data_IF_278553976100
#
_entry.id   IF_278553976100
#
_cell.length_a   1.000
_cell.length_b   1.000
_cell.length_c   1.000
_cell.angle_alpha   90.00
_cell.angle_beta   90.00
_cell.angle_gamma   90.00
#
_symmetry.space_group_name_H-M   'P 1'
#
loop_
_entity.id
_entity.type
_entity.pdbx_description
1 polymer ?
#
# COMPACT_ATOMS: atom_id res chain seq x y z
N UNK A 1 1.18 12.76 -24.40
CA UNK A 1 0.56 11.29 -23.70
C UNK A 1 1.90 10.97 -23.37
N UNK A 2 1.43 10.72 -21.64
CA UNK A 2 2.30 10.29 -20.68
C UNK A 2 1.82 8.85 -20.74
N UNK A 3 2.69 7.82 -21.08
CA UNK A 3 2.62 6.77 -20.80
C UNK A 3 2.96 6.15 -19.47
N UNK A 4 1.77 5.82 -18.19
CA UNK A 4 1.67 5.31 -17.20
C UNK A 4 2.82 3.87 -16.91
N UNK A 5 3.78 4.14 -17.12
CA UNK A 5 4.82 3.55 -16.44
C UNK A 5 4.36 3.06 -14.96
N UNK A 6 3.54 1.98 -14.28
CA UNK A 6 3.44 1.73 -12.45
C UNK A 6 5.42 1.89 -12.46
N UNK A 7 5.86 3.35 -11.94
CA UNK A 7 7.13 3.52 -11.81
C UNK A 7 7.61 2.25 -10.49
N UNK A 8 6.95 1.85 -9.70
CA UNK A 8 7.27 0.79 -8.57
C UNK A 8 7.78 -0.38 -8.77
N UNK A 9 7.63 -1.13 -10.02
CA UNK A 9 7.94 -2.86 -10.25
C UNK A 9 9.05 -2.38 -11.34
N UNK A 10 9.26 -1.73 -12.21
CA UNK A 10 10.93 -1.49 -13.06
C UNK A 10 11.59 -0.84 -11.60
N UNK A 11 11.36 0.11 -10.93
CA UNK A 11 12.33 0.62 -9.61
C UNK A 11 12.96 -0.43 -8.72
N UNK A 12 12.11 -1.26 -8.45
CA UNK A 12 12.30 -2.23 -7.53
C UNK A 12 13.49 -3.38 -8.11
N UNK A 13 13.01 -3.60 -9.36
CA UNK A 13 13.96 -4.62 -10.22
C UNK A 13 15.55 -3.73 -10.01
N UNK A 14 15.40 -2.62 -10.88
CA UNK A 14 16.78 -1.82 -11.03
C UNK A 14 17.43 -1.06 -9.99
N UNK A 15 17.02 -0.93 -8.72
CA UNK A 15 17.64 -0.89 -7.21
C UNK A 15 18.15 -2.39 -6.91
N UNK A 16 17.10 -3.03 -6.93
CA UNK A 16 17.42 -5.14 -6.75
C UNK A 16 18.73 -5.27 -7.58
N UNK A 17 19.11 -4.69 -8.76
CA UNK A 17 19.84 -5.06 -9.65
C UNK A 17 21.42 -3.96 -9.11
N UNK A 18 20.87 -2.62 -8.93
CA UNK A 18 22.01 -2.40 -8.56
C UNK A 18 22.83 -2.82 -7.44
N UNK A 19 21.90 -3.22 -6.63
CA UNK A 19 22.33 -3.79 -5.52
C UNK A 19 23.06 -5.02 -5.39
N UNK A 20 22.69 -5.88 -6.45
CA UNK A 20 23.21 -7.10 -7.06
C UNK A 20 25.01 -7.08 -7.25
N UNK A 21 24.74 -5.64 -8.39
CA UNK A 21 25.76 -5.20 -9.32
C UNK A 21 26.94 -4.45 -8.04
N UNK A 22 26.25 -4.01 -7.67
CA UNK A 22 27.45 -3.12 -5.98
C UNK A 22 28.35 -4.70 -5.36
N UNK A 23 27.37 -5.41 -4.84
CA UNK A 23 27.87 -6.50 -4.22
C UNK A 23 28.54 -7.47 -4.52
N UNK A 24 28.61 -7.89 -6.28
CA UNK A 24 29.55 -8.27 -6.92
C UNK A 24 31.03 -7.43 -7.09
N UNK A 25 30.88 -6.17 -7.26
CA UNK A 25 31.71 -5.57 -7.23
C UNK A 25 33.18 -5.32 -5.85
N UNK A 26 32.28 -5.76 -4.94
CA UNK A 26 32.46 -5.65 -4.05
C UNK A 26 33.40 -7.04 -3.39
N UNK A 27 33.10 -8.24 -3.88
CA UNK A 27 33.54 -9.13 -4.03
C UNK A 27 34.91 -9.50 -4.99
N UNK A 28 35.40 -8.41 -5.99
CA UNK A 28 36.12 -8.30 -6.69
C UNK A 28 37.60 -8.12 -6.08
N UNK A 29 37.82 -7.67 -4.43
CA UNK A 29 39.48 -7.85 -4.38
C UNK A 29 40.18 -8.82 -3.68
N UNK A 30 39.52 -10.15 -4.54
CA UNK A 30 39.81 -11.51 -3.78
C UNK A 30 40.26 -12.36 -4.50
N UNK A 31 40.20 -12.07 -6.08
CA UNK A 31 40.73 -13.51 -7.01
C UNK A 31 41.50 -12.46 -8.36
N UNK A 32 42.80 -11.80 -8.08
CA UNK A 32 43.10 -11.44 -9.31
C UNK A 32 44.43 -12.03 -9.32
N UNK A 33 44.64 -13.62 -9.75
CA UNK A 33 46.08 -14.28 -11.19
C UNK A 33 45.76 -15.05 -11.77
N UNK A 34 46.16 -14.30 -12.57
CA UNK A 34 46.60 -15.78 -13.95
C UNK A 34 45.71 -16.66 -14.63
N UNK A 35 45.55 -16.00 -15.86
CA UNK A 35 45.61 -16.72 -17.10
C UNK A 35 45.23 -16.27 -18.54
N UNK A 36 46.67 -16.34 -19.57
CA UNK A 36 45.99 -15.17 -20.83
C UNK A 36 44.94 -15.64 -21.67
N UNK A 37 43.99 -14.83 -21.71
CA UNK A 37 42.59 -15.13 -22.70
C UNK A 37 42.80 -15.21 -24.00
N UNK A 38 42.89 -16.38 -24.50
CA UNK A 38 42.22 -15.78 -26.49
C UNK A 38 41.02 -15.84 -26.68
N UNK A 39 40.32 -14.96 -25.93
CA UNK A 39 38.57 -14.37 -26.38
C UNK A 39 38.96 -13.62 -27.86
N UNK A 40 37.84 -14.06 -28.44
CA UNK A 40 37.12 -13.29 -29.51
C UNK A 40 37.08 -11.20 -29.01
N UNK A 41 37.86 -10.67 -28.86
CA UNK A 41 37.91 -9.13 -28.80
C UNK A 41 36.50 -8.47 -29.68
N UNK A 42 35.31 -8.62 -29.60
CA UNK A 42 34.30 -7.77 -29.70
C UNK A 42 34.98 -6.33 -29.39
N UNK A 43 35.31 -5.50 -30.50
CA UNK A 43 35.25 -4.03 -30.45
C UNK A 43 34.33 -3.17 -29.68
N UNK A 44 34.58 -2.92 -28.91
CA UNK A 44 32.89 -1.90 -27.78
C UNK A 44 32.43 -3.11 -27.17
N UNK A 45 32.62 -3.43 -26.17
CA UNK A 45 31.62 -4.44 -24.91
C UNK A 45 31.25 -3.41 -24.49
N UNK A 46 30.54 -3.19 -23.41
CA UNK A 46 29.33 -2.66 -23.06
C UNK A 46 30.31 -2.01 -21.44
N UNK A 47 30.39 -3.49 -20.79
CA UNK A 47 31.26 -3.48 -19.86
C UNK A 47 31.86 -4.38 -20.12
N UNK A 48 33.34 -4.95 -18.95
CA UNK A 48 34.47 -5.71 -18.69
C UNK A 48 33.06 -6.65 -17.97
N UNK A 49 34.04 -8.00 -18.29
CA UNK A 49 33.35 -9.32 -18.01
C UNK A 49 34.75 -9.96 -17.44
N UNK A 50 34.29 -11.00 -16.23
CA UNK A 50 35.51 -12.14 -16.09
C UNK A 50 36.06 -12.55 -16.83
N UNK A 51 37.21 -13.16 -17.19
CA UNK A 51 38.18 -13.87 -18.17
C UNK A 51 37.05 -15.14 -17.98
N UNK A 52 36.77 -15.90 -17.62
CA UNK A 52 36.19 -16.93 -17.79
C UNK A 52 34.85 -16.60 -18.67
N UNK A 53 34.12 -15.80 -18.42
CA UNK A 53 33.12 -15.25 -19.32
C UNK A 53 33.34 -14.75 -21.20
N UNK A 54 32.90 -15.17 -21.94
CA UNK A 54 32.52 -15.05 -23.42
C UNK A 54 31.60 -13.83 -23.70
N UNK A 55 31.53 -12.66 -24.24
CA UNK A 55 30.83 -12.06 -24.88
C UNK A 55 30.40 -12.54 -26.61
N UNK A 56 29.16 -12.93 -26.34
CA UNK A 56 28.59 -13.50 -28.00
C UNK A 56 27.30 -12.96 -28.28
N UNK A 57 26.35 -13.29 -29.04
CA UNK A 57 25.01 -12.75 -29.22
C UNK A 57 23.87 -13.48 -29.00
N UNK A 58 22.54 -13.17 -28.83
CA UNK A 58 21.32 -13.57 -28.82
C UNK A 58 21.53 -14.69 -29.85
N UNK A 59 21.36 -14.49 -31.30
CA UNK A 59 21.15 -15.02 -32.14
C UNK A 59 22.48 -16.47 -32.00
N UNK A 60 23.71 -16.67 -31.47
CA UNK A 60 24.28 -17.59 -31.62
C UNK A 60 23.80 -18.36 -29.85
N UNK A 61 23.24 -17.85 -29.03
CA UNK A 61 22.89 -18.91 -28.11
C UNK A 61 21.23 -19.36 -28.23
N UNK A 62 20.41 -18.61 -29.12
CA UNK A 62 19.31 -19.21 -29.35
C UNK A 62 19.41 -20.12 -30.56
N UNK A 63 18.34 -21.36 -30.60
CA UNK A 63 18.01 -22.28 -31.54
C UNK A 63 16.81 -22.07 -32.30
N UNK A 64 15.99 -20.82 -31.20
CA UNK A 64 14.88 -20.43 -31.93
C UNK A 64 14.58 -18.89 -31.78
N UNK A 65 14.40 -17.28 -32.03
CA UNK A 65 14.22 -16.13 -32.41
C UNK A 65 13.28 -15.85 -32.91
N UNK A 66 11.82 -15.64 -32.70
CA UNK A 66 10.76 -15.37 -33.43
C UNK A 66 9.46 -14.57 -33.12
N UNK A 67 9.06 -13.74 -33.59
CA UNK A 67 7.66 -13.51 -33.02
C UNK A 67 6.17 -14.71 -33.45
N UNK A 68 5.20 -14.88 -32.73
CA UNK A 68 4.46 -15.22 -33.06
C UNK A 68 3.15 -15.14 -34.00
N UNK A 69 2.31 -15.70 -34.44
CA UNK A 69 1.16 -15.05 -35.26
C UNK A 69 0.32 -15.17 -34.64
N UNK A 70 -1.08 -14.28 -35.68
CA UNK A 70 -2.67 -14.54 -34.95
C UNK A 70 -3.51 -15.18 -35.46
N UNK A 71 -4.28 -16.53 -35.51
CA UNK A 71 -4.80 -17.39 -35.71
C UNK A 71 -5.96 -16.41 -37.09
N UNK A 72 -5.64 -17.36 -38.43
CA UNK A 72 -6.61 -16.40 -39.04
C UNK A 72 -8.36 -16.26 -38.99
N UNK A 73 -8.40 -15.78 -38.90
CA UNK A 73 -9.93 -15.23 -38.62
C UNK A 73 -10.43 -15.36 -37.60
N UNK A 74 -9.48 -14.98 -36.69
CA UNK A 74 -9.63 -15.03 -34.81
C UNK A 74 -10.49 -16.42 -34.46
N UNK A 75 -9.87 -17.53 -35.25
CA UNK A 75 -10.32 -18.86 -34.81
C UNK A 75 -9.80 -19.32 -33.53
N UNK A 76 -9.87 -18.78 -32.25
CA UNK A 76 -9.98 -18.93 -31.04
C UNK A 76 -11.12 -20.02 -30.53
N UNK A 77 -10.87 -21.38 -29.76
CA UNK A 77 -11.58 -22.19 -28.72
C UNK A 77 -12.04 -21.59 -27.35
N UNK A 78 -13.03 -22.36 -26.86
CA UNK A 78 -13.48 -22.01 -25.68
C UNK A 78 -12.29 -22.57 -24.95
N UNK A 79 -11.64 -23.88 -24.92
CA UNK A 79 -10.66 -24.57 -24.43
C UNK A 79 -9.54 -25.56 -25.44
N UNK A 80 -8.51 -26.07 -25.17
CA UNK A 80 -7.60 -26.36 -26.19
C UNK A 80 -6.46 -25.92 -25.61
N UNK A 81 -5.35 -25.26 -26.85
CA UNK A 81 -3.80 -25.40 -26.45
C UNK A 81 -4.15 -23.55 -26.73
N UNK A 82 -2.91 -22.79 -24.87
CA UNK A 82 -3.03 -21.86 -24.73
C UNK A 82 -2.21 -21.15 -25.98
N UNK A 83 -2.81 -19.64 -25.97
CA UNK A 83 -2.12 -18.62 -27.10
C UNK A 83 -2.15 -17.70 -26.03
N UNK A 84 -0.98 -17.23 -25.88
CA UNK A 84 -0.57 -16.54 -25.58
C UNK A 84 -0.34 -15.03 -25.94
N UNK A 85 -0.99 -13.79 -25.68
CA UNK A 85 -0.83 -12.84 -25.47
C UNK A 85 -0.04 -11.84 -25.08
N UNK A 86 0.55 -10.57 -25.40
CA UNK A 86 1.22 -9.47 -24.41
C UNK A 86 0.95 -9.68 -23.21
N UNK A 87 -0.27 -9.75 -23.24
CA UNK A 87 -1.21 -9.16 -21.74
C UNK A 87 -0.53 -10.23 -20.58
N UNK A 88 -0.71 -11.77 -21.48
CA UNK A 88 -0.45 -12.73 -20.07
C UNK A 88 1.13 -12.44 -20.23
N UNK A 89 2.15 -12.01 -20.77
CA UNK A 89 3.23 -11.95 -20.10
C UNK A 89 3.70 -11.13 -19.11
N UNK A 90 4.26 -11.64 -18.21
CA UNK A 90 4.57 -10.30 -16.77
C UNK A 90 6.23 -10.65 -16.53
N UNK A 91 7.43 -9.78 -16.06
CA UNK A 91 8.44 -10.25 -15.68
C UNK A 91 8.65 -11.05 -15.05
N UNK A 92 7.97 -11.78 -13.84
CA UNK A 92 7.62 -12.27 -13.12
C UNK A 92 7.23 -14.14 -12.93
N UNK A 93 6.01 -14.23 -14.23
CA UNK A 93 4.73 -15.33 -14.53
C UNK A 93 4.36 -14.97 -16.10
N UNK A 94 4.08 -16.10 -16.43
CA UNK A 94 2.34 -16.17 -17.77
C UNK A 94 1.81 -15.97 -16.99
N UNK A 95 0.28 -15.36 -17.11
CA UNK A 95 -0.81 -15.02 -16.47
C UNK A 95 -1.63 -15.52 -17.51
N UNK A 96 -2.49 -16.72 -16.85
CA UNK A 96 -3.71 -17.19 -17.55
C UNK A 96 -5.65 -16.69 -17.89
N UNK A 97 -5.09 -15.54 -16.71
CA UNK A 97 -6.38 -14.73 -16.83
C UNK A 97 -7.06 -14.10 -18.54
N UNK A 98 -8.21 -13.91 -18.60
CA UNK A 98 -8.75 -13.91 -20.00
C UNK A 98 -7.57 -14.68 -21.16
N UNK A 99 -7.01 -15.66 -20.82
CA UNK A 99 -6.16 -16.65 -22.08
C UNK A 99 -7.13 -17.01 -22.97
N UNK A 100 -6.81 -16.29 -23.73
CA UNK A 100 -7.06 -17.44 -25.31
C UNK A 100 -6.57 -19.15 -25.51
N UNK A 101 -7.72 -19.46 -26.27
CA UNK A 101 -7.03 -21.05 -26.74
C UNK A 101 -7.61 -20.88 -28.41
N UNK A 102 -6.85 -22.28 -28.57
CA UNK A 102 -6.62 -22.59 -30.10
C UNK A 102 -7.16 -24.07 -30.06
N UNK A 103 -7.84 -24.51 -31.10
CA UNK A 103 -7.52 -26.15 -31.34
C UNK A 103 -6.38 -26.66 -31.88
N UNK A 104 -6.19 -28.18 -31.49
CA UNK A 104 -5.02 -28.56 -32.04
C UNK A 104 -5.04 -28.55 -33.61
N UNK A 105 -5.82 -28.88 -34.23
CA UNK A 105 -6.20 -28.19 -35.60
C UNK A 105 -5.05 -26.99 -35.70
N UNK A 106 -5.61 -25.88 -35.41
CA UNK A 106 -5.17 -24.66 -35.75
C UNK A 106 -3.40 -24.42 -35.14
N UNK A 107 -3.29 -25.22 -33.69
CA UNK A 107 -2.15 -25.38 -33.23
C UNK A 107 -1.30 -25.90 -33.94
N UNK A 108 -1.20 -27.46 -35.08
CA UNK A 108 -0.67 -27.72 -35.88
C UNK A 108 -0.07 -27.29 -37.29
N UNK A 109 -1.22 -25.93 -37.64
CA UNK A 109 -0.72 -25.30 -38.43
C UNK A 109 0.09 -24.00 -38.19
N UNK A 110 -0.10 -23.67 -37.14
CA UNK A 110 1.43 -22.86 -36.41
C UNK A 110 1.78 -23.20 -35.46
N UNK A 111 2.41 -24.50 -36.22
CA UNK A 111 3.67 -25.38 -35.46
C UNK A 111 4.67 -24.49 -35.59
N UNK A 112 5.11 -23.67 -36.07
CA UNK A 112 6.43 -23.16 -36.76
C UNK A 112 6.46 -22.01 -34.88
N UNK A 113 5.14 -21.62 -34.51
CA UNK A 113 5.30 -20.32 -33.51
C UNK A 113 5.20 -21.20 -32.13
N UNK A 114 5.15 -22.72 -31.54
CA UNK A 114 5.16 -23.28 -30.76
C UNK A 114 5.79 -22.99 -29.68
N UNK A 115 5.13 -22.69 -28.34
CA UNK A 115 5.76 -22.43 -27.23
C UNK A 115 6.25 -23.60 -26.58
N UNK A 116 7.58 -23.95 -26.03
CA UNK A 116 8.12 -25.16 -25.23
C UNK A 116 8.75 -24.22 -23.46
N UNK A 117 8.50 -25.65 -23.07
CA UNK A 117 8.87 -25.36 -21.68
C UNK A 117 10.71 -24.69 -21.89
N UNK A 118 10.73 -24.21 -20.79
CA UNK A 118 12.18 -23.68 -20.71
C UNK A 118 12.31 -22.19 -22.04
N UNK A 119 11.01 -22.18 -22.77
CA UNK A 119 11.43 -20.47 -23.55
C UNK A 119 11.00 -19.35 -22.90
N UNK A 120 11.99 -18.43 -23.54
CA UNK A 120 11.55 -17.00 -22.74
C UNK A 120 10.59 -16.24 -23.97
N UNK A 121 9.55 -15.96 -23.56
CA UNK A 121 8.66 -15.08 -24.14
C UNK A 121 8.93 -13.03 -23.79
N UNK A 122 9.02 -12.44 -24.89
CA UNK A 122 9.07 -11.52 -24.71
C UNK A 122 8.36 -10.76 -25.60
N UNK A 123 7.58 -9.50 -24.40
CA UNK A 123 6.92 -8.58 -25.31
C UNK A 123 7.81 -7.44 -26.31
N UNK A 124 7.33 -7.46 -27.51
CA UNK A 124 8.21 -6.49 -28.91
C UNK A 124 7.45 -5.59 -29.23
N UNK A 125 6.34 -5.55 -28.91
CA UNK A 125 5.43 -4.22 -29.21
C UNK A 125 4.49 -3.51 -28.19
N UNK A 126 3.90 -2.69 -28.60
CA UNK A 126 3.10 -1.27 -27.54
C UNK A 126 2.94 -1.38 -26.10
N UNK A 127 2.30 -1.01 -25.23
CA UNK A 127 3.08 -0.74 -23.80
C UNK A 127 3.37 -1.55 -22.95
N UNK A 128 3.43 -2.69 -23.19
CA UNK A 128 4.21 -3.87 -22.37
C UNK A 128 5.39 -3.91 -23.32
N UNK A 129 5.97 -3.80 -23.64
CA UNK A 129 7.19 -4.08 -24.56
C UNK A 129 8.41 -4.09 -23.28
N UNK A 130 9.45 -5.39 -23.88
CA UNK A 130 10.34 -5.61 -23.03
C UNK A 130 9.82 -6.61 -21.60
N UNK A 131 8.38 -6.42 -21.12
CA UNK A 131 8.09 -7.67 -20.59
C UNK A 131 8.43 -9.10 -20.87
N UNK A 132 9.58 -9.87 -19.88
CA UNK A 132 9.84 -10.96 -20.53
C UNK A 132 9.82 -12.10 -19.30
N UNK A 133 8.72 -13.25 -19.93
CA UNK A 133 8.67 -14.40 -18.62
C UNK A 133 9.61 -15.66 -19.44
N UNK A 134 10.16 -16.32 -18.36
CA UNK A 134 10.20 -17.71 -18.54
C UNK A 134 9.22 -19.04 -18.39
N UNK A 135 8.68 -19.53 -19.66
CA UNK A 135 8.35 -20.74 -19.30
C UNK A 135 8.48 -21.91 -18.65
N UNK A 136 7.25 -22.51 -17.84
CA UNK A 136 7.61 -23.49 -16.78
C UNK A 136 8.40 -24.68 -17.47
N UNK A 137 9.10 -25.32 -16.72
CA UNK A 137 9.33 -26.71 -17.01
C UNK A 137 8.59 -27.67 -16.97
N UNK A 138 7.57 -27.80 -16.37
CA UNK A 138 6.30 -28.67 -16.88
C UNK A 138 5.51 -28.25 -18.09
N UNK A 139 5.60 -27.20 -18.52
CA UNK A 139 4.17 -26.85 -19.49
C UNK A 139 4.51 -27.34 -20.91
N UNK A 140 3.55 -27.92 -21.07
CA UNK A 140 3.60 -29.07 -22.74
C UNK A 140 3.64 -28.39 -23.78
N UNK A 141 2.65 -27.52 -24.30
CA UNK A 141 3.04 -26.56 -25.47
C UNK A 141 1.81 -25.22 -25.62
N UNK A 142 1.61 -24.12 -26.40
CA UNK A 142 1.11 -22.86 -26.31
C UNK A 142 1.86 -22.77 -27.44
N UNK A 143 0.85 -21.80 -27.79
CA UNK A 143 1.31 -20.42 -29.02
C UNK A 143 1.21 -19.18 -28.60
N UNK A 144 2.17 -18.33 -29.55
CA UNK A 144 1.78 -16.76 -28.99
C UNK A 144 1.51 -15.76 -30.14
N UNK A 145 0.98 -14.33 -29.90
CA UNK A 145 0.50 -13.78 -30.95
C UNK A 145 1.87 -13.13 -31.65
N UNK A 146 1.95 -11.99 -32.87
CA UNK A 146 2.52 -11.95 -33.29
C UNK A 146 3.42 -10.89 -32.35
N UNK A 147 2.98 -10.56 -31.17
CA UNK A 147 3.70 -9.14 -30.44
C UNK A 147 4.30 -9.60 -29.14
N UNK A 148 4.75 -11.21 -28.85
CA UNK A 148 5.14 -12.13 -28.07
C UNK A 148 6.33 -12.24 -29.23
N UNK A 149 8.01 -12.53 -28.72
CA UNK A 149 8.93 -13.20 -29.08
C UNK A 149 9.34 -14.47 -28.63
N UNK A 150 9.72 -15.21 -29.14
CA UNK A 150 10.20 -16.73 -28.37
C UNK A 150 11.29 -16.76 -28.35
N UNK A 151 12.27 -16.82 -27.46
CA UNK A 151 13.41 -17.02 -27.51
C UNK A 151 14.22 -18.46 -26.90
N UNK A 152 14.49 -19.04 -27.67
CA UNK A 152 14.54 -20.54 -27.07
C UNK A 152 16.26 -20.68 -27.14
N UNK A 153 16.54 -20.85 -26.00
CA UNK A 153 18.49 -20.66 -25.68
C UNK A 153 18.74 -22.46 -25.95
N UNK A 154 20.15 -22.42 -25.99
CA UNK A 154 20.61 -23.87 -26.00
C UNK A 154 21.88 -23.66 -24.92
N UNK A 155 21.72 -24.38 -24.17
CA UNK A 155 23.10 -24.35 -23.20
C UNK A 155 23.15 -23.16 -22.24
N UNK A 156 22.11 -22.88 -21.97
CA UNK A 156 21.99 -21.62 -21.38
C UNK A 156 20.98 -21.34 -20.23
N UNK A 157 21.22 -21.41 -18.92
CA UNK A 157 20.38 -21.48 -18.26
C UNK A 157 19.00 -20.06 -18.25
N UNK A 158 18.11 -20.75 -18.54
CA UNK A 158 16.74 -19.70 -18.88
C UNK A 158 16.56 -18.93 -17.78
N UNK A 159 16.28 -19.32 -16.62
CA UNK A 159 16.34 -17.90 -15.50
C UNK A 159 17.94 -17.05 -15.65
N UNK A 160 19.40 -17.65 -15.98
CA UNK A 160 19.97 -16.39 -16.48
C UNK A 160 20.04 -15.30 -17.85
N UNK A 161 19.36 -16.32 -18.31
CA UNK A 161 19.12 -15.30 -19.81
C UNK A 161 17.67 -14.35 -19.27
N UNK A 162 17.10 -15.06 -18.35
CA UNK A 162 15.81 -13.97 -18.12
C UNK A 162 16.15 -13.08 -17.15
N UNK A 163 16.80 -13.01 -16.25
CA UNK A 163 17.25 -11.78 -15.52
C UNK A 163 18.14 -10.98 -16.20
N UNK A 164 19.03 -11.30 -17.33
CA UNK A 164 19.52 -10.12 -17.92
C UNK A 164 19.07 -9.38 -18.91
N UNK A 165 17.61 -10.58 -19.63
CA UNK A 165 16.80 -9.58 -20.15
C UNK A 165 15.79 -8.42 -19.76
N UNK A 166 16.05 -8.91 -18.35
CA UNK A 166 14.80 -7.87 -17.60
C UNK A 166 16.05 -6.58 -16.54
N UNK A 167 17.75 -6.89 -17.22
CA UNK A 167 18.44 -5.92 -16.18
C UNK A 167 18.41 -4.14 -17.42
N UNK A 168 18.86 -3.31 -16.76
CA UNK A 168 19.56 -1.82 -17.14
C UNK A 168 20.15 -1.77 -18.24
N UNK A 169 20.96 -2.77 -18.84
CA UNK A 169 21.85 -2.90 -20.05
C UNK A 169 21.35 -3.27 -20.84
N UNK A 170 19.87 -4.56 -20.92
CA UNK A 170 19.19 -4.94 -21.94
C UNK A 170 18.08 -4.23 -22.46
N UNK A 171 17.81 -3.34 -21.67
CA UNK A 171 16.57 -2.03 -21.90
C UNK A 171 17.39 -1.06 -22.70
N UNK A 172 18.51 -0.79 -22.33
CA UNK A 172 19.00 0.38 -22.78
C UNK A 172 19.76 0.00 -24.04
N UNK A 173 19.96 -1.49 -24.36
CA UNK A 173 20.75 -1.80 -25.65
C UNK A 173 19.63 -1.92 -26.90
N UNK A 174 18.27 -1.73 -26.07
CA UNK A 174 17.19 -2.58 -27.26
C UNK A 174 16.87 -1.13 -28.14
N UNK A 175 17.60 -1.54 -29.45
CA UNK A 175 16.83 -0.27 -30.70
C UNK A 175 15.74 -0.68 -31.01
N UNK A 176 14.92 0.37 -30.64
CA UNK A 176 13.32 0.48 -30.95
C UNK A 176 13.15 0.96 -31.92
N UNK A 177 12.19 0.85 -32.48
CA UNK A 177 12.02 1.47 -34.06
C UNK A 177 10.42 1.35 -34.54
N UNK A 178 9.83 2.67 -35.05
CA UNK A 178 8.55 2.96 -35.39
C UNK A 178 8.36 4.03 -34.80
N UNK A 179 7.80 5.20 -35.69
CA UNK A 179 6.47 6.20 -35.49
C UNK A 179 4.95 5.75 -35.29
N UNK A 180 4.60 5.82 -33.65
CA UNK A 180 3.20 5.58 -33.51
C UNK A 180 2.96 4.13 -33.30
N UNK A 181 3.83 2.58 -33.47
CA UNK A 181 3.68 1.57 -32.68
C UNK A 181 5.25 1.29 -32.60
N UNK A 182 5.58 1.79 -31.67
CA UNK A 182 7.13 1.25 -31.17
C UNK A 182 7.14 -0.45 -31.10
N UNK A 183 8.49 -1.00 -31.45
CA UNK A 183 8.38 -2.48 -31.63
C UNK A 183 10.44 -2.57 -31.80
N UNK A 184 10.32 -3.67 -31.07
CA UNK A 184 11.45 -3.88 -31.20
C UNK A 184 12.18 -5.19 -32.42
N UNK A 185 12.90 -4.75 -33.51
CA UNK A 185 12.82 -5.26 -34.73
C UNK A 185 13.43 -6.73 -34.11
N UNK A 186 13.23 -7.71 -35.36
CA UNK A 186 14.05 -9.26 -34.64
C UNK A 186 15.73 -9.22 -34.91
N UNK A 187 15.89 -8.91 -35.80
CA UNK A 187 17.36 -8.15 -36.11
C UNK A 187 18.20 -7.47 -35.12
N UNK A 188 17.30 -6.18 -34.32
CA UNK A 188 17.98 -5.67 -33.60
C UNK A 188 18.52 -6.68 -32.33
N UNK A 189 17.34 -7.56 -31.78
CA UNK A 189 17.08 -8.30 -30.95
C UNK A 189 18.42 -9.45 -31.05
N UNK A 190 18.49 -10.09 -32.25
CA UNK A 190 19.40 -11.16 -32.49
C UNK A 190 20.84 -10.69 -32.48
N UNK A 191 21.10 -9.63 -32.45
CA UNK A 191 22.76 -8.66 -32.59
C UNK A 191 22.84 -8.48 -31.12
N UNK A 192 21.87 -8.41 -30.49
CA UNK A 192 22.36 -7.74 -28.66
C UNK A 192 23.51 -8.64 -28.14
N UNK A 193 24.32 -7.68 -27.98
CA UNK A 193 25.71 -8.88 -26.64
C UNK A 193 24.79 -9.51 -25.64
N UNK A 194 25.55 -10.40 -25.64
CA UNK A 194 25.19 -11.35 -24.85
C UNK A 194 26.33 -11.70 -23.50
N UNK A 195 26.37 -11.42 -22.44
CA UNK A 195 28.00 -12.45 -21.45
C UNK A 195 27.30 -13.26 -20.98
N UNK A 196 28.00 -14.07 -21.54
CA UNK A 196 27.37 -16.05 -21.29
C UNK A 196 29.13 -15.93 -20.51
N UNK A 197 28.83 -16.37 -19.05
CA UNK A 197 29.20 -17.08 -17.93
C UNK A 197 29.24 -18.70 -18.30
N UNK A 198 30.65 -19.59 -17.62
CA UNK A 198 30.21 -21.57 -18.05
C UNK A 198 29.04 -21.70 -17.18
N UNK A 199 28.17 -22.36 -17.61
CA UNK A 199 27.01 -23.17 -17.06
C UNK A 199 27.06 -23.05 -15.54
N UNK A 200 28.09 -23.48 -14.97
CA UNK A 200 28.15 -24.00 -13.83
C UNK A 200 27.57 -22.42 -12.54
N UNK A 201 28.37 -21.54 -13.24
CA UNK A 201 28.42 -20.07 -12.81
C UNK A 201 27.02 -19.44 -13.05
N UNK A 202 26.17 -19.71 -14.48
CA UNK A 202 24.88 -19.07 -14.47
C UNK A 202 23.89 -19.76 -13.62
N UNK A 203 23.96 -21.15 -13.13
CA UNK A 203 23.40 -21.29 -11.69
C UNK A 203 23.77 -20.73 -10.91
N UNK A 204 25.07 -20.38 -10.34
CA UNK A 204 25.59 -19.76 -8.90
C UNK A 204 24.87 -18.67 -9.26
N UNK A 205 24.92 -18.08 -10.09
CA UNK A 205 24.21 -16.35 -10.38
C UNK A 205 22.66 -16.41 -10.12
N UNK A 206 21.87 -17.08 -10.41
CA UNK A 206 20.33 -17.64 -10.23
C UNK A 206 19.93 -17.96 -9.04
N UNK A 207 20.68 -18.92 -8.45
CA UNK A 207 20.63 -19.32 -7.10
C UNK A 207 21.29 -18.32 -6.19
N UNK A 208 22.05 -17.24 -6.21
CA UNK A 208 22.53 -16.24 -5.16
C UNK A 208 21.40 -14.96 -5.30
N UNK A 209 20.56 -14.81 -6.85
CA UNK A 209 19.48 -13.53 -7.49
C UNK A 209 18.13 -14.11 -6.25
N UNK A 210 17.66 -15.37 -6.49
CA UNK A 210 16.49 -16.54 -5.69
C UNK A 210 16.66 -16.34 -4.06
N UNK A 211 18.20 -16.36 -3.83
CA UNK A 211 18.42 -16.12 -2.17
C UNK A 211 18.36 -14.71 -1.90
N UNK A 212 18.77 -13.82 -2.59
CA UNK A 212 18.45 -12.27 -2.49
C UNK A 212 17.04 -11.76 -2.67
N UNK A 213 16.04 -12.41 -3.85
CA UNK A 213 14.86 -12.09 -3.57
C UNK A 213 14.04 -12.72 -2.58
N UNK A 214 14.09 -13.37 -1.62
CA UNK A 214 13.58 -14.16 -0.75
C UNK A 214 13.91 -13.58 0.19
N UNK A 215 14.93 -13.05 0.65
CA UNK A 215 15.37 -12.23 1.86
C UNK A 215 14.50 -10.95 1.67
N UNK A 216 14.66 -10.49 0.12
CA UNK A 216 13.78 -8.64 0.49
C UNK A 216 12.25 -9.80 0.67
N UNK A 217 11.76 -10.46 0.31
CA UNK A 217 10.46 -10.83 0.32
C UNK A 217 9.83 -10.70 1.93
N UNK A 218 10.53 -11.70 2.52
CA UNK A 218 10.85 -11.63 3.92
C UNK A 218 10.91 -10.80 4.79
N UNK A 219 11.88 -9.55 4.23
CA UNK A 219 12.03 -7.72 4.79
C UNK A 219 10.63 -7.36 4.95
N UNK A 220 9.94 -7.34 3.50
CA UNK A 220 8.66 -7.13 3.38
C UNK A 220 7.68 -7.69 3.98
N UNK A 221 7.37 -8.48 4.18
CA UNK A 221 6.94 -9.36 5.20
C UNK A 221 6.71 -8.92 6.68
N UNK A 222 7.98 -9.15 7.02
CA UNK A 222 8.39 -8.77 8.65
C UNK A 222 7.72 -6.76 8.48
N UNK A 223 8.12 -6.03 7.75
CA UNK A 223 7.47 -4.69 7.76
C UNK A 223 6.52 -4.81 7.52
N UNK A 224 5.31 -5.47 6.86
CA UNK A 224 4.11 -5.32 6.76
C UNK A 224 3.17 -6.08 8.30
N UNK A 225 3.81 -7.43 9.02
CA UNK A 225 3.68 -7.52 9.96
C UNK A 225 4.17 -6.40 10.99
N UNK A 226 4.72 -6.21 11.37
CA UNK A 226 5.08 -4.76 12.03
C UNK A 226 4.56 -3.29 12.27
N UNK A 227 3.86 -3.05 10.76
CA UNK A 227 2.54 -2.10 10.56
C UNK A 227 1.53 -2.81 11.76
N UNK A 228 1.06 -3.90 11.51
CA UNK A 228 -0.16 -4.34 11.67
C UNK A 228 -0.27 -4.64 13.09
N UNK A 229 1.18 -5.18 13.52
CA UNK A 229 1.37 -4.77 15.31
C UNK A 229 0.93 -3.59 15.72
N UNK A 230 1.58 -2.22 15.24
CA UNK A 230 1.75 -1.14 15.77
C UNK A 230 0.54 -0.67 15.71
N UNK A 231 -0.68 -1.28 14.74
CA UNK A 231 -1.78 -0.68 14.89
C UNK A 231 -2.71 -1.27 16.11
N UNK A 232 -2.70 -2.58 16.11
CA UNK A 232 -3.16 -3.31 17.12
C UNK A 232 -2.37 -3.02 18.15
N UNK A 233 -1.42 -2.84 18.50
CA UNK A 233 -0.68 -2.01 19.78
C UNK A 233 -1.21 -0.58 20.66
N UNK A 234 -1.47 0.64 18.86
CA UNK A 234 -2.41 1.49 19.62
C UNK A 234 -3.57 1.17 19.97
N UNK A 235 -4.69 0.05 19.24
CA UNK A 235 -5.75 0.25 19.57
C UNK A 235 -5.75 -0.41 21.05
N UNK A 236 -4.71 -1.51 21.33
CA UNK A 236 -4.50 -1.78 22.90
C UNK A 236 -4.45 -0.53 23.99
N UNK A 237 -3.55 -0.08 23.61
CA UNK A 237 -3.37 0.57 24.24
C UNK A 237 -4.54 2.48 24.87
N UNK A 238 -5.67 2.40 24.08
CA UNK A 238 -6.73 3.14 24.03
C UNK A 238 -7.96 2.30 25.00
N UNK A 239 -7.54 1.37 24.71
CA UNK A 239 -8.68 0.65 25.13
C UNK A 239 -8.15 0.31 27.21
N UNK A 240 -6.59 0.09 27.11
CA UNK A 240 -6.41 0.58 28.88
C UNK A 240 -6.77 1.96 29.09
N UNK A 241 -6.62 2.81 28.17
CA UNK A 241 -6.80 3.91 28.71
C UNK A 241 -8.26 4.28 28.89
N UNK A 242 -9.05 3.72 28.44
CA UNK A 242 -10.70 4.06 29.04
C UNK A 242 -10.91 3.05 29.64
N UNK A 243 -10.83 2.27 30.37
CA UNK A 243 -10.95 1.11 31.24
C UNK A 243 -10.31 1.62 32.81
N UNK A 244 -9.16 2.46 32.73
CA UNK A 244 -8.26 2.75 33.97
C UNK A 244 -7.37 2.24 34.33
N UNK A 245 -6.58 1.14 32.84
CA UNK A 245 -5.75 0.43 33.31
C UNK A 245 -4.05 0.95 32.65
N UNK A 246 -4.08 2.09 32.17
CA UNK A 246 -2.77 2.53 31.13
C UNK A 246 -1.90 3.32 32.20
N UNK A 247 -2.53 4.19 33.50
CA UNK A 247 -1.66 4.97 34.29
C UNK A 247 -2.40 4.59 35.95
N UNK A 248 -1.36 4.58 36.75
CA UNK A 248 -2.04 4.44 38.30
C UNK A 248 -2.93 5.40 38.70
N UNK A 249 -4.18 5.29 39.17
CA UNK A 249 -4.98 6.23 40.25
C UNK A 249 -4.14 6.56 41.09
N UNK A 250 -4.21 8.14 41.04
CA UNK A 250 -3.65 8.85 42.58
C UNK A 250 -5.35 8.97 43.56
N UNK A 251 -5.10 8.48 44.80
CA UNK A 251 -6.19 8.71 45.68
C UNK A 251 -6.82 10.18 46.41
N UNK A 252 -5.41 11.00 45.64
CA UNK A 252 -5.79 12.60 46.15
C UNK A 252 -6.09 13.29 44.89
N UNK A 253 -6.57 12.80 43.92
CA UNK A 253 -7.27 13.44 43.26
C UNK A 253 -9.06 13.49 42.64
N UNK A 254 -9.52 14.97 42.54
CA UNK A 254 -10.97 15.32 43.02
C UNK A 254 -11.79 14.07 42.37
N UNK A 255 -12.88 13.17 42.79
CA UNK A 255 -13.65 12.38 42.50
C UNK A 255 -14.08 12.77 40.79
N UNK A 256 -14.10 12.25 39.90
CA UNK A 256 -15.30 12.50 38.47
C UNK A 256 -16.69 12.68 39.14
N UNK A 257 -16.97 12.56 39.88
CA UNK A 257 -18.61 12.24 39.93
C UNK A 257 -18.48 13.74 41.09
N UNK A 258 -17.73 14.30 41.75
CA UNK A 258 -17.95 15.92 42.33
C UNK A 258 -17.56 16.67 41.34
N UNK A 259 -16.96 16.55 40.15
CA UNK A 259 -17.13 17.35 39.12
C UNK A 259 -18.71 17.78 38.27
N UNK A 260 -19.06 16.80 37.86
CA UNK A 260 -19.84 16.53 37.16
C UNK A 260 -21.06 16.74 38.30
N UNK A 261 -21.44 17.06 39.33
CA UNK A 261 -22.65 17.69 40.06
C UNK A 261 -22.09 18.95 40.24
N UNK A 262 -21.10 19.20 40.28
CA UNK A 262 -20.97 20.45 39.92
C UNK A 262 -21.50 21.60 38.93
N UNK A 263 -21.52 20.76 37.52
CA UNK A 263 -21.96 21.49 36.30
C UNK A 263 -23.53 20.75 36.15
N UNK A 264 -24.11 19.48 36.97
CA UNK A 264 -25.47 19.16 37.16
C UNK A 264 -25.21 18.31 38.46
N UNK A 265 -26.38 19.64 39.33
CA UNK A 265 -26.84 19.11 40.96
C UNK A 265 -27.08 17.69 41.03
N UNK A 266 -28.05 17.37 40.08
CA UNK A 266 -28.99 16.81 39.97
C UNK A 266 -28.47 15.15 39.08
N UNK A 267 -26.93 14.77 38.82
CA UNK A 267 -26.41 14.18 38.07
C UNK A 267 -26.23 13.04 38.95
N UNK A 268 -26.97 11.94 38.15
CA UNK A 268 -26.93 10.13 38.79
C UNK A 268 -25.60 9.54 38.27
N UNK A 269 -24.43 9.14 38.55
CA UNK A 269 -23.76 7.49 37.69
C UNK A 269 -24.65 6.66 36.86
N UNK A 270 -24.58 6.49 35.81
CA UNK A 270 -25.12 5.79 35.23
C UNK A 270 -24.77 3.80 35.55
N UNK A 271 -25.65 3.51 36.63
CA UNK A 271 -24.99 2.24 37.31
C UNK A 271 -26.27 1.78 37.23
N UNK A 272 -26.10 0.75 36.04
CA UNK A 272 -27.09 -0.65 36.35
C UNK A 272 -26.61 -1.70 36.76
N UNK A 273 -25.59 -1.90 36.83
CA UNK A 273 -24.78 -3.90 37.95
C UNK A 273 -24.59 -4.63 36.35
N UNK A 274 -24.75 -4.02 35.11
CA UNK A 274 -24.56 -4.79 33.80
C UNK A 274 -22.58 -4.30 33.25
N UNK A 275 -22.10 -3.13 34.26
CA UNK A 275 -21.27 -2.69 33.28
C UNK A 275 -19.33 -3.18 34.16
N UNK A 276 -18.46 -3.47 33.82
CA UNK A 276 -17.39 -3.44 34.07
C UNK A 276 -16.95 -2.87 35.89
N UNK A 277 -16.42 -3.11 36.81
CA UNK A 277 -16.41 -2.50 37.88
C UNK A 277 -15.33 -1.40 37.32
N UNK A 278 -15.31 -0.12 37.31
CA UNK A 278 -14.46 0.80 37.38
C UNK A 278 -13.28 1.31 38.73
N UNK A 279 -12.18 2.00 38.01
CA UNK A 279 -11.36 2.10 39.24
C UNK A 279 -11.92 3.83 40.13
N UNK A 280 -11.42 3.73 41.12
CA UNK A 280 -11.78 4.03 42.83
C UNK A 280 -11.80 5.45 41.97
N UNK A 281 -12.49 6.51 42.14
CA UNK A 281 -13.05 8.27 41.67
C UNK A 281 -13.58 8.06 40.11
N UNK A 282 -13.81 7.38 39.88
CA UNK A 282 -14.32 6.70 38.06
C UNK A 282 -15.60 6.97 38.58
N UNK A 283 -16.43 7.56 37.33
CA UNK A 283 -17.85 6.81 37.07
C UNK A 283 -18.14 7.28 35.69
N UNK A 284 -19.24 6.54 35.57
CA UNK A 284 -20.34 6.09 34.06
C UNK A 284 -21.12 7.22 34.04
N UNK A 285 -21.10 8.23 32.70
CA UNK A 285 -21.93 9.40 32.35
C UNK A 285 -22.15 8.77 30.84
N UNK A 286 -23.36 9.24 30.31
CA UNK A 286 -23.55 9.38 29.15
C UNK A 286 -23.03 10.21 28.26
N UNK A 287 -23.10 10.14 27.12
CA UNK A 287 -22.27 11.46 26.17
C UNK A 287 -22.78 12.68 25.95
N UNK A 288 -24.51 12.71 26.11
CA UNK A 288 -25.00 14.07 26.20
C UNK A 288 -24.73 14.64 27.10
N UNK A 289 -24.27 13.96 28.35
CA UNK A 289 -24.23 14.54 29.68
C UNK A 289 -22.32 15.19 29.75
N UNK A 290 -21.91 14.85 29.35
CA UNK A 290 -20.69 15.14 29.34
C UNK A 290 -20.04 16.36 27.93
N UNK A 291 -20.92 16.22 27.19
CA UNK A 291 -20.37 17.00 25.85
C UNK A 291 -21.86 17.52 25.10
N UNK A 292 -21.45 19.08 24.67
CA UNK A 292 -22.56 19.88 23.56
C UNK A 292 -22.58 18.93 22.14
N UNK A 293 -23.65 18.19 21.84
CA UNK A 293 -23.49 17.80 20.77
C UNK A 293 -24.05 18.33 19.21
N UNK A 294 -23.02 18.38 18.38
CA UNK A 294 -23.90 19.76 17.22
C UNK A 294 -23.88 20.60 17.55
N UNK A 295 -22.94 21.99 18.77
CA UNK A 295 -23.34 22.92 18.58
C UNK A 295 -23.55 23.95 17.40
N UNK A 296 -24.03 25.08 17.95
CA UNK A 296 -24.41 26.33 16.56
C UNK A 296 -23.38 26.93 17.37
N UNK A 297 -22.58 27.89 16.25
CA UNK A 297 -21.65 29.48 16.12
C UNK A 297 -22.69 30.41 15.71
N UNK A 298 -22.64 31.25 16.23
CA UNK A 298 -23.00 33.05 15.32
C UNK A 298 -21.81 33.78 15.09
N UNK A 299 -21.89 34.08 13.74
CA UNK A 299 -20.87 35.44 13.87
C UNK A 299 -21.27 36.65 12.47
N UNK A 300 -20.83 37.25 12.65
CA UNK A 300 -21.24 38.45 11.06
C UNK A 300 -20.80 37.77 9.55
N UNK A 301 -21.64 37.99 8.96
CA UNK A 301 -21.05 37.27 7.65
C UNK A 301 -19.92 37.49 6.62
N UNK A 302 -19.58 38.34 7.10
CA UNK A 302 -17.56 38.75 6.45
C UNK A 302 -16.74 37.89 6.88
N UNK A 303 -17.20 37.87 8.64
CA UNK A 303 -16.37 36.59 9.41
C UNK A 303 -15.55 35.82 8.66
N UNK A 304 -14.55 35.45 8.44
CA UNK A 304 -13.43 34.56 7.62
C UNK A 304 -13.21 33.12 9.00
N UNK A 305 -13.79 32.14 8.44
CA UNK A 305 -14.15 30.83 9.58
C UNK A 305 -13.07 29.53 8.21
N UNK A 306 -13.30 28.26 8.98
CA UNK A 306 -12.64 27.05 8.78
C UNK A 306 -13.68 26.14 7.94
N UNK A 307 -13.31 25.96 6.80
CA UNK A 307 -14.07 25.21 6.38
C UNK A 307 -13.42 23.71 6.40
N UNK A 308 -14.14 22.70 7.15
CA UNK A 308 -13.26 21.26 7.07
C UNK A 308 -14.13 20.03 6.02
N UNK A 309 -13.45 19.95 5.09
CA UNK A 309 -14.24 18.55 4.28
C UNK A 309 -13.89 17.36 5.04
N UNK A 310 -14.88 16.43 4.73
CA UNK A 310 -14.33 15.08 5.15
C UNK A 310 -13.07 14.63 4.87
N UNK A 311 -12.82 15.09 3.37
CA UNK A 311 -11.26 14.06 2.99
C UNK A 311 -9.89 14.49 3.59
N UNK A 312 -10.19 16.03 3.93
CA UNK A 312 -9.14 16.84 4.62
C UNK A 312 -9.16 16.77 6.53
N UNK A 313 -9.80 15.60 6.87
CA UNK A 313 -9.18 15.03 8.46
C UNK A 313 -8.71 13.72 7.78
N UNK A 314 -7.61 13.22 8.31
CA UNK A 314 -6.95 12.06 8.60
C UNK A 314 -7.19 10.71 9.02
N UNK A 315 -7.09 10.07 8.40
CA UNK A 315 -7.47 8.57 9.32
C UNK A 315 -7.03 7.75 10.60
N UNK A 316 -7.44 6.52 11.21
CA UNK A 316 -6.61 6.02 11.74
C UNK A 316 -6.39 6.93 13.40
N UNK A 317 -5.09 6.79 14.00
CA UNK A 317 -5.19 7.16 15.11
C UNK A 317 -4.34 8.74 14.78
N UNK A 318 -4.45 8.98 14.19
CA UNK A 318 -3.81 10.71 13.76
C UNK A 318 -4.80 11.76 14.16
N UNK A 319 -3.96 13.23 14.64
CA UNK A 319 -4.83 14.16 14.62
C UNK A 319 -4.58 15.92 14.24
N UNK A 320 -4.73 15.21 12.86
CA UNK A 320 -4.42 16.34 12.30
C UNK A 320 -5.91 16.28 10.95
N UNK A 321 -6.07 17.63 10.92
CA UNK A 321 -6.62 18.40 9.44
C UNK A 321 -6.01 19.19 9.23
N UNK A 322 -6.81 19.70 7.82
CA UNK A 322 -6.75 20.69 7.09
C UNK A 322 -8.10 21.32 6.49
N UNK A 323 -8.26 23.03 6.29
CA UNK A 323 -9.23 23.47 6.42
C UNK A 323 -9.03 24.82 5.08
N UNK A 324 -9.96 25.35 4.27
CA UNK A 324 -10.52 26.09 3.71
C UNK A 324 -10.61 27.34 4.16
N UNK A 325 -10.51 28.43 4.02
CA UNK A 325 -11.09 29.92 4.69
C UNK A 325 -11.76 30.03 3.74
N UNK A 326 -13.04 30.17 4.15
CA UNK A 326 -14.20 30.80 3.55
C UNK A 326 -15.35 31.85 4.57
N UNK A 327 -15.95 32.91 3.82
CA UNK A 327 -16.93 33.69 4.75
C UNK A 327 -17.95 33.40 5.24
N UNK A 328 -18.49 33.57 6.51
CA UNK A 328 -19.60 33.10 7.57
C UNK A 328 -20.96 32.88 6.44
N UNK A 329 -20.96 34.26 5.83
CA UNK A 329 -22.64 34.03 5.00
C UNK A 329 -22.14 33.21 4.36
N UNK A 330 -21.38 32.60 3.63
CA UNK A 330 -21.65 31.96 2.79
C UNK A 330 -21.77 30.35 2.95
N UNK A 331 -21.15 29.74 4.34
CA UNK A 331 -21.35 28.43 4.57
C UNK A 331 -22.21 28.23 6.28
N UNK A 332 -22.66 29.16 6.51
CA UNK A 332 -23.24 29.11 7.66
C UNK A 332 -24.83 28.25 8.45
N UNK A 333 -25.13 27.82 7.04
CA UNK A 333 -26.25 27.18 6.70
C UNK A 333 -25.94 25.83 5.49
N UNK A 334 -26.29 24.47 5.92
CA UNK A 334 -25.85 23.27 5.47
C UNK A 334 -25.08 22.98 5.84
N UNK A 335 -24.11 23.02 6.63
CA UNK A 335 -23.12 22.77 7.47
C UNK A 335 -23.61 22.38 8.88
N UNK A 336 -21.92 21.65 9.49
CA UNK A 336 -21.69 21.29 10.38
C UNK A 336 -21.50 22.20 11.08
N UNK A 337 -21.67 22.92 12.36
CA UNK A 337 -20.81 23.93 13.00
C UNK A 337 -19.90 23.38 13.89
N UNK A 338 -18.51 24.15 14.43
CA UNK A 338 -17.58 23.78 15.21
C UNK A 338 -16.88 25.13 15.77
N UNK A 339 -16.12 24.89 16.51
CA UNK A 339 -15.42 26.10 17.51
C UNK A 339 -13.80 25.38 17.56
N UNK A 340 -13.12 25.85 17.97
CA UNK A 340 -11.40 25.63 18.69
C UNK A 340 -11.70 24.87 19.39
N UNK A 341 -11.38 23.56 19.64
CA UNK A 341 -11.60 22.63 21.23
C UNK A 341 -12.70 21.59 21.16
N UNK A 342 -13.50 21.95 20.11
CA UNK A 342 -14.25 20.74 19.58
C UNK A 342 -13.67 19.52 18.78
N UNK A 343 -14.53 18.13 19.45
CA UNK A 343 -14.04 17.15 18.37
C UNK A 343 -15.22 16.59 17.15
N UNK A 344 -14.65 16.54 16.26
CA UNK A 344 -15.04 16.58 15.07
C UNK A 344 -15.09 14.47 14.93
N UNK A 345 -15.72 14.39 14.64
CA UNK A 345 -16.44 12.42 14.10
C UNK A 345 -17.03 11.98 12.94
N UNK A 346 -16.61 11.21 11.96
CA UNK A 346 -17.09 11.48 11.33
C UNK A 346 -18.50 9.71 11.31
N UNK A 347 -19.97 10.10 10.92
CA UNK A 347 -20.91 9.53 11.41
C UNK A 347 -21.18 8.39 10.24
N UNK A 348 -20.29 8.76 8.79
CA UNK A 348 -20.55 7.58 8.28
C UNK A 348 -19.80 6.43 7.42
N UNK A 349 -20.08 5.26 7.48
CA UNK A 349 -19.41 4.09 6.92
C UNK A 349 -18.45 4.39 5.73
N UNK A 350 -16.63 4.16 5.70
CA UNK A 350 -16.25 3.66 6.03
C UNK A 350 -15.56 4.22 6.79
N UNK A 351 -15.70 6.04 6.47
CA UNK A 351 -14.83 7.17 7.60
C UNK A 351 -14.94 6.83 8.87
N UNK A 352 -15.87 6.27 9.46
CA UNK A 352 -15.95 6.05 11.36
C UNK A 352 -15.19 4.80 11.88
N UNK A 353 -15.44 4.15 10.61
CA UNK A 353 -14.89 3.05 11.19
C UNK A 353 -13.00 2.48 10.70
N UNK A 354 -12.78 3.77 9.73
CA UNK A 354 -11.19 4.23 10.13
C UNK A 354 -11.42 5.40 10.67
N UNK A 355 -11.95 5.46 12.44
CA UNK A 355 -11.35 6.06 12.98
C UNK A 355 -11.35 7.99 12.31
N UNK A 356 -11.60 8.53 11.28
CA UNK A 356 -11.53 9.86 11.09
C UNK A 356 -12.42 10.79 11.61
N UNK A 357 -12.00 11.31 12.85
CA UNK A 357 -12.14 11.96 13.96
C UNK A 357 -10.83 13.15 14.45
N UNK A 358 -10.92 13.94 15.01
CA UNK A 358 -10.14 15.03 15.38
C UNK A 358 -10.38 16.22 16.43
N UNK A 359 -9.40 16.92 17.27
CA UNK A 359 -9.69 17.67 17.97
C UNK A 359 -9.53 19.68 17.26
N UNK A 360 -10.36 20.05 16.92
CA UNK A 360 -10.78 21.34 15.90
C UNK A 360 -9.63 21.99 16.51
N UNK A 361 -9.02 22.80 16.02
CA UNK A 361 -7.63 23.76 16.44
C UNK A 361 -7.04 24.65 15.45
N UNK A 362 -6.84 25.97 15.71
CA UNK A 362 -6.23 26.88 15.16
C UNK A 362 -7.04 27.34 13.74
N UNK A 363 -8.04 27.46 13.99
CA UNK A 363 -9.15 27.73 12.84
C UNK A 363 -9.64 29.51 12.72
N UNK A 364 -9.61 30.05 11.86
CA UNK A 364 -9.51 31.61 11.64
C UNK A 364 -10.94 32.03 12.50
N UNK A 365 -10.49 33.02 13.37
CA UNK A 365 -11.87 33.58 14.19
C UNK A 365 -12.00 32.46 15.10
N UNK A 366 -12.00 31.33 15.69
CA UNK A 366 -11.74 30.75 16.50
C UNK A 366 -13.03 29.27 16.19
N UNK A 367 -13.49 29.35 15.22
CA UNK A 367 -14.47 28.96 14.39
C UNK A 367 -14.50 28.44 13.09
N UNK A 368 -15.62 27.09 12.36
CA UNK A 368 -16.10 26.63 11.86
C UNK A 368 -17.04 26.15 11.38
N UNK A 369 -17.01 25.26 9.80
CA UNK A 369 -18.18 24.65 9.56
C UNK A 369 -17.56 23.05 8.87
N UNK A 370 -18.12 22.31 9.04
CA UNK A 370 -17.69 20.70 8.01
C UNK A 370 -18.89 20.39 7.44
N UNK A 371 -18.63 18.94 6.54
CA UNK A 371 -19.66 18.42 6.26
C UNK A 371 -20.60 18.15 7.02
N UNK A 372 -22.03 17.76 6.53
CA UNK A 372 -22.86 17.20 7.43
C UNK A 372 -22.83 15.56 7.37
N UNK A 373 -21.79 15.03 7.19
CA UNK A 373 -21.44 13.51 7.80
C UNK A 373 -20.48 13.52 8.88
N UNK A 374 -20.79 15.03 9.40
CA UNK A 374 -19.75 15.01 10.72
C UNK A 374 -20.71 15.46 12.12
N UNK A 375 -20.62 14.36 13.16
CA UNK A 375 -20.70 14.87 14.50
C UNK A 375 -19.75 15.52 15.10
N UNK A 376 -20.02 16.57 16.04
CA UNK A 376 -19.42 17.45 16.33
C UNK A 376 -19.65 17.70 17.93
N UNK A 377 -18.95 17.57 18.97
CA UNK A 377 -18.33 16.97 20.10
C UNK A 377 -18.43 17.86 21.00
N UNK A 378 -18.53 19.08 21.73
CA UNK A 378 -18.09 20.51 22.77
C UNK A 378 -17.98 19.34 24.33
N UNK A 379 -16.76 19.21 24.59
CA UNK A 379 -16.45 19.34 25.82
C UNK A 379 -17.01 20.46 27.02
N UNK A 380 -17.83 19.87 27.84
CA UNK A 380 -18.62 20.81 28.93
C UNK A 380 -16.87 20.79 30.06
N UNK A 381 -16.13 19.63 30.09
CA UNK A 381 -15.38 19.62 31.43
C UNK A 381 -14.45 18.79 31.27
N UNK A 382 -14.66 17.92 30.22
CA UNK A 382 -13.43 16.70 29.97
C UNK A 382 -12.26 17.27 29.42
N UNK A 383 -10.85 16.41 29.41
CA UNK A 383 -9.80 16.68 28.64
C UNK A 383 -10.04 16.03 27.19
N UNK A 384 -9.91 17.27 26.05
CA UNK A 384 -10.39 16.97 25.18
C UNK A 384 -9.64 16.07 24.03
N UNK A 385 -8.02 15.76 24.66
CA UNK A 385 -7.81 14.46 24.15
C UNK A 385 -8.14 13.21 24.88
N UNK A 386 -8.23 13.13 26.03
CA UNK A 386 -9.27 11.98 26.43
C UNK A 386 -10.38 11.93 25.77
N UNK A 387 -11.18 13.26 25.65
CA UNK A 387 -12.58 12.43 24.67
C UNK A 387 -12.15 12.20 22.92
N UNK A 388 -11.39 12.74 22.75
CA UNK A 388 -10.56 11.86 20.96
C UNK A 388 -10.36 10.57 21.51
N UNK A 389 -9.67 10.12 21.88
CA UNK A 389 -9.17 8.61 22.49
C UNK A 389 -10.02 7.95 22.44
N UNK A 390 -11.12 8.32 23.01
CA UNK A 390 -12.54 7.54 23.24
C UNK A 390 -12.97 7.67 22.09
N UNK A 391 -13.62 8.31 21.36
CA UNK A 391 -14.14 8.31 20.10
C UNK A 391 -13.25 7.47 19.10
N UNK A 392 -12.05 7.18 19.44
CA UNK A 392 -11.03 6.81 18.82
C UNK A 392 -10.75 5.06 19.13
N UNK A 393 -11.50 4.87 20.29
CA UNK A 393 -11.18 3.21 20.71
C UNK A 393 -11.77 2.45 20.29
N UNK A 394 -11.87 1.05 20.17
CA UNK A 394 -12.65 0.15 19.59
C UNK A 394 -13.73 0.13 20.28
N UNK A 395 -13.90 0.16 21.18
CA UNK A 395 -15.02 0.43 22.40
C UNK A 395 -16.30 1.31 21.34
N UNK A 396 -15.63 2.67 21.33
CA UNK A 396 -17.05 3.98 20.74
C UNK A 396 -17.12 2.76 18.86
N UNK A 397 -16.44 2.45 18.19
CA UNK A 397 -16.38 1.83 17.06
C UNK A 397 -17.29 0.82 16.93
N UNK A 398 -17.27 0.12 17.79
CA UNK A 398 -18.17 -1.32 17.64
C UNK A 398 -19.55 -0.92 18.00
N UNK A 399 -19.74 -0.04 19.28
CA UNK A 399 -20.86 0.33 19.62
C UNK A 399 -21.38 0.92 18.48
N UNK A 400 -20.90 1.62 17.55
CA UNK A 400 -21.46 2.78 16.09
C UNK A 400 -21.80 1.59 15.42
N UNK A 401 -20.99 0.87 14.76
CA UNK A 401 -21.05 0.11 13.63
C UNK A 401 -22.20 -1.03 13.90
N UNK A 402 -22.54 -1.44 15.17
CA UNK A 402 -23.69 -2.62 15.36
C UNK A 402 -24.73 -1.60 15.61
N UNK A 403 -25.04 -0.68 15.14
CA UNK A 403 -25.95 0.62 15.31
C UNK A 403 -26.47 1.02 13.74
N UNK A 404 -25.43 0.78 12.69
CA UNK A 404 -25.78 1.83 11.15
C UNK A 404 -27.00 1.09 10.81
N UNK A 405 -27.49 2.47 9.88
CA UNK A 405 -28.92 2.26 9.43
C UNK A 405 -28.23 2.79 8.03
N UNK A 406 -29.04 2.52 6.77
CA UNK A 406 -28.56 2.46 5.21
C UNK A 406 -28.08 1.70 4.32
N UNK A 407 -27.84 1.94 3.12
CA UNK A 407 -27.14 0.81 2.46
C UNK A 407 -26.00 0.38 2.67
N UNK A 408 -25.33 -0.30 2.37
CA UNK A 408 -23.61 -0.98 2.47
C UNK A 408 -22.77 0.05 1.89
N UNK A 409 -22.11 0.43 2.64
CA UNK A 409 -20.87 1.46 2.30
C UNK A 409 -21.37 2.94 2.38
N UNK A 410 -22.69 3.44 3.02
CA UNK A 410 -22.81 4.48 3.25
C UNK A 410 -24.00 4.42 4.50
N UNK A 411 -23.93 3.52 5.27
CA UNK A 411 -24.30 3.77 6.45
C UNK A 411 -24.19 4.82 7.51
N UNK A 412 -24.91 5.16 8.29
CA UNK A 412 -24.57 6.23 9.46
C UNK A 412 -24.74 5.89 10.63
N UNK A 413 -24.65 6.20 11.98
CA UNK A 413 -24.98 6.14 13.06
C UNK A 413 -25.47 7.33 13.97
N UNK A 414 -26.86 7.10 13.86
CA UNK A 414 -27.50 8.29 14.11
C UNK A 414 -27.29 8.85 15.57
N UNK A 415 -27.35 10.28 15.51
CA UNK A 415 -27.50 11.60 17.04
C UNK A 415 -27.74 10.52 18.19
N UNK A 416 -29.20 10.15 18.24
CA UNK A 416 -29.47 8.94 19.34
C UNK A 416 -29.37 8.07 19.62
N UNK A 417 -28.31 7.73 19.23
CA UNK A 417 -27.99 5.99 19.45
C UNK A 417 -26.09 6.34 20.29
N UNK A 418 -25.50 7.92 19.83
CA UNK A 418 -24.53 8.65 20.23
C UNK A 418 -24.62 9.20 21.48
N UNK A 419 -25.59 9.71 21.65
CA UNK A 419 -25.87 10.77 23.05
C UNK A 419 -26.13 9.81 23.73
N UNK A 420 -26.72 8.71 23.58
CA UNK A 420 -26.78 7.75 25.42
C UNK A 420 -25.78 6.67 25.57
N UNK A 421 -24.47 6.74 24.62
CA UNK A 421 -23.87 5.56 25.30
C UNK A 421 -23.10 6.05 26.08
N UNK A 422 -22.31 5.11 27.10
CA UNK A 422 -21.76 4.97 27.85
C UNK A 422 -20.63 5.49 28.45
N UNK A 423 -20.37 6.72 28.37
CA UNK A 423 -18.42 6.91 28.59
C UNK A 423 -18.28 6.97 30.12
N UNK A 424 -16.82 5.92 30.52
CA UNK A 424 -16.13 6.13 31.45
C UNK A 424 -15.63 7.73 31.63
N UNK A 425 -15.55 8.46 33.25
CA UNK A 425 -15.03 9.51 33.39
C UNK A 425 -13.84 9.23 34.08
N UNK A 426 -12.70 9.46 33.91
CA UNK A 426 -11.55 10.02 35.22
C UNK A 426 -11.78 10.76 35.89
N UNK A 427 -11.31 11.37 36.96
CA UNK A 427 -11.19 12.34 37.13
C UNK A 427 -10.10 13.44 36.89
N UNK A 428 -10.15 14.63 36.41
CA UNK A 428 -9.79 15.39 35.39
C UNK A 428 -8.22 15.60 35.48
N UNK A 429 -7.84 15.24 36.74
CA UNK A 429 -5.89 14.94 36.58
C UNK A 429 -5.79 13.47 35.97
N UNK A 430 -6.26 12.68 36.39
CA UNK A 430 -6.09 11.45 35.91
C UNK A 430 -6.12 11.61 34.18
N UNK A 431 -7.41 12.10 33.41
CA UNK A 431 -7.43 12.23 32.05
C UNK A 431 -6.46 13.28 31.72
N UNK A 432 -5.61 14.08 31.85
CA UNK A 432 -5.02 14.82 31.35
C UNK A 432 -3.27 13.52 31.53
N UNK A 433 -2.98 12.67 32.49
CA UNK A 433 -2.02 11.80 32.91
C UNK A 433 -2.40 10.50 31.63
N UNK A 434 -3.79 10.29 31.68
CA UNK A 434 -3.69 9.26 30.66
C UNK A 434 -3.54 10.14 29.39
N UNK A 435 -3.78 11.10 28.87
CA UNK A 435 -3.85 12.10 27.12
C UNK A 435 -2.38 11.93 26.83
N UNK A 436 -1.40 12.21 28.29
CA UNK A 436 0.10 12.30 28.50
C UNK A 436 0.64 11.02 27.45
N UNK A 437 0.40 10.30 28.34
CA UNK A 437 0.50 9.35 28.31
C UNK A 437 0.25 8.25 27.06
N UNK A 438 -0.74 8.42 26.32
CA UNK A 438 -1.32 7.92 25.21
C UNK A 438 -0.37 8.46 23.87
N UNK A 439 -0.39 10.49 24.31
CA UNK A 439 0.64 10.60 23.27
C UNK A 439 2.02 10.40 23.45
N UNK A 440 2.22 10.50 24.13
CA UNK A 440 3.89 9.36 24.67
C UNK A 440 4.18 8.47 23.61
N UNK A 441 3.51 7.46 24.28
CA UNK A 441 3.52 6.39 23.16
C UNK A 441 3.15 5.84 21.97
N UNK A 442 2.34 6.74 21.63
CA UNK A 442 1.67 6.85 20.20
C UNK A 442 3.04 7.63 19.54
N UNK A 443 3.64 8.45 19.78
CA UNK A 443 4.96 8.87 19.09
C UNK A 443 5.86 8.28 18.66
N UNK A 444 6.15 7.47 20.18
CA UNK A 444 7.40 6.25 20.02
C UNK A 444 6.93 5.67 18.68
N UNK A 445 5.58 5.15 19.02
CA UNK A 445 4.67 3.67 17.77
C UNK A 445 5.23 4.63 16.58
N UNK A 446 4.72 5.18 16.26
CA UNK A 446 5.14 6.31 15.08
C UNK A 446 6.44 6.78 14.52
N UNK A 447 7.49 7.54 15.50
CA UNK A 447 8.68 6.99 14.89
C UNK A 447 9.18 5.34 14.67
N UNK A 448 8.69 4.50 15.23
CA UNK A 448 8.93 3.29 14.58
C UNK A 448 8.24 2.75 13.16
N UNK A 449 7.20 3.39 12.82
CA UNK A 449 6.84 3.60 11.71
C UNK A 449 7.24 4.34 10.58
N UNK A 450 7.75 5.25 10.65
CA UNK A 450 8.12 6.08 9.95
C UNK A 450 9.85 5.49 9.87
N UNK A 451 10.51 4.86 10.24
CA UNK A 451 11.17 4.10 10.15
C UNK A 451 11.91 2.90 9.56
N UNK A 452 10.35 2.64 9.44
CA UNK A 452 10.22 1.34 8.39
C UNK A 452 10.24 1.74 6.90
#
# INVERSE_FOLDING_TARGET
>A
LHINFQPKQLWIADEKLKCLIHGLELRRGFFLSFFPSDTPHYENVPFEVPESWVWTTIEEICSKIGSGSTPRGSNYSANGIPFFRSQNVYNDRLVYDDIKYISEEVHQKMKGTEVLANDLLLNITGGSLGRCAVVPADFNCGNVSQHVCIMRSVLVEPEYFHVLVLSSYFAKSMKITGSGREGLPKYNLEQMGFPLPPLTEQQRIVAEIEHWFALIDQIEQGKADLQTIIKQTKSKILDLAIHGKLVPQDPNDEPAIELLKRINPDFTPCDNGHYTQLPDGWCYATIKEVFIINPKNKADDDVEVGFVPMANITDGYNNTFKYETKQWGKIKTGFTHFANGDIAVAKISPCLENRKSVVLKGLPNGIGVGTTELHVFRPLFLDVQYGLYFFKSDYFISQCVGSFNGVVGQQRVSKNIIENMIIAIPPINEQKRIACAVHKIFAKLDMIMESL
#
